data_IF_162001163959
#
_entry.id   IF_162001163959
#
_cell.length_a   1.000
_cell.length_b   1.000
_cell.length_c   1.000
_cell.angle_alpha   90.00
_cell.angle_beta   90.00
_cell.angle_gamma   90.00
#
_symmetry.space_group_name_H-M   'P 1'
#
loop_
_entity.id
_entity.type
_entity.pdbx_description
1 polymer ?
#
# COMPACT_ATOMS: atom_id res chain seq x y z
N UNK A 1 -6.19 -47.91 18.27
CA UNK A 1 -6.79 -48.54 16.76
C UNK A 1 -7.45 -46.98 16.03
N UNK A 2 -6.60 -46.63 14.95
CA UNK A 2 -6.82 -45.07 14.44
C UNK A 2 -7.62 -45.53 13.25
N UNK A 3 -9.10 -45.22 13.10
CA UNK A 3 -9.67 -44.97 12.55
C UNK A 3 -9.15 -44.68 10.87
N UNK A 4 -9.23 -45.85 10.13
CA UNK A 4 -8.26 -45.60 8.74
C UNK A 4 -9.57 -45.27 8.00
N UNK A 5 -9.89 -43.61 7.56
CA UNK A 5 -10.76 -43.21 6.57
C UNK A 5 -10.93 -44.24 5.22
N UNK A 6 -11.96 -44.56 5.15
CA UNK A 6 -12.47 -45.45 3.96
C UNK A 6 -12.32 -44.44 2.46
N UNK A 7 -11.64 -45.41 1.40
CA UNK A 7 -11.35 -44.76 0.08
C UNK A 7 -12.32 -43.87 -0.33
N UNK A 8 -13.39 -44.04 -0.16
CA UNK A 8 -14.54 -43.20 -0.55
C UNK A 8 -14.46 -41.73 -0.35
N UNK A 9 -13.88 -41.95 1.02
CA UNK A 9 -14.18 -40.43 1.75
C UNK A 9 -12.69 -39.35 1.13
N UNK A 10 -11.65 -40.38 1.40
CA UNK A 10 -10.36 -39.98 0.70
C UNK A 10 -10.35 -39.28 -0.82
N UNK A 11 -11.67 -40.35 -1.71
CA UNK A 11 -11.93 -39.52 -3.11
C UNK A 11 -12.79 -38.80 -3.20
N UNK A 12 -13.65 -38.32 -1.95
CA UNK A 12 -14.53 -37.75 -2.23
C UNK A 12 -13.97 -36.02 -1.95
N UNK A 13 -12.90 -36.14 -1.06
CA UNK A 13 -11.91 -35.02 -0.45
C UNK A 13 -11.44 -34.91 -1.73
N UNK A 14 -10.33 -35.82 -2.40
CA UNK A 14 -9.89 -35.46 -3.60
C UNK A 14 -10.60 -34.80 -4.86
N UNK A 15 -12.20 -35.25 -4.75
CA UNK A 15 -13.22 -34.64 -5.77
C UNK A 15 -13.08 -33.13 -5.11
N UNK A 16 -13.48 -32.73 -4.40
CA UNK A 16 -14.40 -31.34 -3.92
C UNK A 16 -13.01 -30.72 -4.08
N UNK A 17 -11.76 -31.17 -3.87
CA UNK A 17 -10.39 -30.17 -4.01
C UNK A 17 -10.20 -30.15 -5.53
N UNK A 18 -10.64 -31.17 -6.31
CA UNK A 18 -9.97 -31.08 -7.84
C UNK A 18 -11.30 -30.12 -8.55
N UNK A 19 -12.55 -30.20 -7.70
CA UNK A 19 -13.66 -29.28 -8.25
C UNK A 19 -13.47 -28.14 -7.85
N UNK A 20 -12.74 -27.55 -6.23
CA UNK A 20 -11.76 -26.20 -6.29
C UNK A 20 -10.82 -25.44 -7.27
N UNK A 21 -10.02 -26.53 -7.37
CA UNK A 21 -8.57 -26.24 -8.26
C UNK A 21 -9.37 -25.65 -9.72
N UNK A 22 -10.69 -26.81 -10.57
CA UNK A 22 -10.96 -26.23 -11.41
C UNK A 22 -11.98 -25.20 -11.52
N UNK A 23 -12.59 -24.87 -10.88
CA UNK A 23 -13.34 -23.67 -10.38
C UNK A 23 -12.47 -22.22 -9.98
N UNK A 24 -11.13 -22.27 -9.49
CA UNK A 24 -9.91 -21.27 -9.67
C UNK A 24 -9.70 -21.28 -10.81
N UNK A 25 -9.31 -22.14 -11.79
CA UNK A 25 -8.76 -21.62 -12.58
C UNK A 25 -9.96 -21.30 -13.67
N UNK A 26 -11.21 -21.62 -13.95
CA UNK A 26 -11.99 -21.25 -14.93
C UNK A 26 -12.44 -19.85 -14.60
N UNK A 27 -12.47 -19.52 -13.11
CA UNK A 27 -13.15 -18.01 -12.66
C UNK A 27 -11.82 -17.37 -12.87
N UNK A 28 -11.54 -16.12 -12.99
CA UNK A 28 -10.72 -15.33 -12.33
C UNK A 28 -10.73 -14.74 -11.07
N UNK A 29 -10.96 -15.58 -10.00
CA UNK A 29 -10.35 -15.50 -9.06
C UNK A 29 -9.80 -14.80 -8.53
N UNK A 30 -8.81 -13.76 -8.37
CA UNK A 30 -8.25 -12.68 -7.32
C UNK A 30 -7.89 -13.71 -6.03
N UNK A 31 -7.13 -14.31 -5.73
CA UNK A 31 -7.30 -15.50 -4.82
C UNK A 31 -6.06 -13.52 -3.58
N UNK A 32 -7.22 -13.03 -2.74
CA UNK A 32 -6.49 -11.94 -1.76
C UNK A 32 -6.49 -12.90 -1.00
N UNK A 33 -5.14 -13.13 -0.66
CA UNK A 33 -4.48 -12.97 0.13
C UNK A 33 -3.92 -12.69 1.33
N UNK A 34 -4.97 -12.70 2.77
CA UNK A 34 -4.63 -11.72 3.26
C UNK A 34 -3.51 -11.90 3.98
N UNK A 35 -2.77 -10.89 4.10
CA UNK A 35 -1.52 -10.55 4.38
C UNK A 35 -1.15 -10.87 6.21
N UNK A 36 -1.84 -11.53 6.62
CA UNK A 36 -1.94 -11.86 8.11
C UNK A 36 -1.23 -12.64 8.33
N UNK A 37 -0.47 -13.67 6.95
CA UNK A 37 0.81 -14.49 7.40
C UNK A 37 2.20 -14.35 6.69
N UNK A 38 2.17 -13.33 6.17
CA UNK A 38 3.29 -12.95 6.02
C UNK A 38 4.37 -13.35 6.66
N UNK A 39 4.98 -13.04 7.63
CA UNK A 39 5.95 -12.92 8.83
C UNK A 39 6.05 -14.24 9.11
N UNK A 40 5.05 -15.12 9.21
CA UNK A 40 5.55 -17.09 9.59
C UNK A 40 5.96 -17.28 8.29
N UNK A 41 5.61 -17.22 6.89
CA UNK A 41 5.74 -17.55 6.00
C UNK A 41 7.71 -17.49 5.43
N UNK A 42 7.92 -15.88 5.61
CA UNK A 42 9.21 -15.63 5.57
C UNK A 42 9.75 -16.07 6.37
N UNK A 43 9.54 -16.14 8.00
CA UNK A 43 10.43 -16.91 8.87
C UNK A 43 10.64 -18.27 8.78
N UNK A 44 9.92 -18.98 8.11
CA UNK A 44 9.64 -20.26 8.03
C UNK A 44 11.08 -20.43 6.38
N UNK A 45 10.97 -19.83 5.86
CA UNK A 45 11.42 -19.51 4.43
C UNK A 45 13.26 -18.89 4.40
N UNK A 46 12.90 -18.74 5.78
CA UNK A 46 14.47 -17.68 5.99
C UNK A 46 15.47 -18.88 6.74
N UNK A 47 14.30 -19.97 7.57
CA UNK A 47 15.05 -20.66 8.50
C UNK A 47 15.94 -21.66 7.75
N UNK A 48 15.31 -21.98 6.73
CA UNK A 48 15.33 -23.04 6.12
C UNK A 48 16.27 -22.42 5.13
N UNK A 49 16.98 -21.39 4.22
CA UNK A 49 17.54 -20.61 3.30
C UNK A 49 18.98 -20.54 4.69
N UNK A 50 19.06 -19.85 5.79
CA UNK A 50 20.21 -19.75 6.79
C UNK A 50 20.76 -21.02 7.19
N UNK A 51 19.30 -22.36 7.51
CA UNK A 51 19.93 -23.22 7.59
C UNK A 51 20.80 -24.11 6.66
N UNK A 52 20.49 -23.98 5.03
CA UNK A 52 21.61 -24.30 3.61
C UNK A 52 22.61 -23.49 4.05
N UNK A 53 22.56 -22.67 4.19
CA UNK A 53 23.95 -21.73 4.33
C UNK A 53 25.20 -22.15 5.53
N UNK A 54 24.31 -22.42 6.91
CA UNK A 54 25.19 -23.17 7.82
C UNK A 54 25.58 -24.60 7.52
N UNK A 55 24.68 -25.13 6.89
CA UNK A 55 25.65 -26.61 6.13
C UNK A 55 26.30 -27.01 5.28
N UNK A 56 25.97 -25.66 4.50
CA UNK A 56 27.03 -25.42 3.47
C UNK A 56 28.56 -25.25 4.08
N UNK A 57 28.72 -24.61 5.13
CA UNK A 57 29.87 -23.87 5.77
C UNK A 57 30.04 -25.19 7.23
N UNK A 58 29.76 -26.58 7.00
CA UNK A 58 30.10 -27.94 7.06
C UNK A 58 30.01 -27.94 9.34
N UNK A 59 28.65 -26.92 9.18
CA UNK A 59 28.02 -26.98 10.46
C UNK A 59 27.28 -27.95 10.62
N UNK A 60 27.60 -28.94 11.51
CA UNK A 60 26.23 -29.77 11.40
C UNK A 60 24.89 -29.59 12.35
N UNK A 61 23.56 -30.26 12.31
CA UNK A 61 22.88 -29.89 12.50
C UNK A 61 22.76 -30.32 14.08
N UNK A 62 23.67 -30.95 14.85
CA UNK A 62 23.67 -31.49 16.16
C UNK A 62 24.23 -30.34 16.72
N UNK A 63 25.36 -29.64 16.10
CA UNK A 63 26.11 -28.74 16.61
C UNK A 63 25.16 -27.54 17.25
N UNK A 64 26.17 -27.00 18.64
CA UNK A 64 24.94 -25.95 19.13
C UNK A 64 24.49 -24.87 18.67
N UNK A 65 25.70 -24.51 17.32
CA UNK A 65 25.39 -23.28 16.21
C UNK A 65 24.31 -23.37 15.75
N UNK A 66 23.74 -24.57 15.13
CA UNK A 66 22.54 -24.77 14.58
C UNK A 66 21.57 -24.21 15.33
N UNK A 67 21.15 -23.71 16.96
CA UNK A 67 20.17 -23.62 17.19
C UNK A 67 19.91 -22.00 17.09
N UNK A 68 21.27 -21.29 16.73
CA UNK A 68 20.87 -19.88 16.38
C UNK A 68 20.58 -19.84 15.15
N UNK A 69 20.25 -20.91 14.11
CA UNK A 69 19.71 -20.75 12.68
C UNK A 69 17.91 -20.06 12.83
N UNK A 70 17.64 -20.35 14.04
CA UNK A 70 16.65 -19.51 14.18
C UNK A 70 15.89 -18.18 14.45
N UNK A 71 17.59 -17.75 15.27
CA UNK A 71 17.65 -16.82 16.08
C UNK A 71 17.58 -15.69 14.76
N UNK A 72 18.92 -15.96 14.32
CA UNK A 72 19.06 -15.28 13.19
C UNK A 72 17.82 -14.77 12.55
N UNK A 73 16.61 -15.88 12.04
CA UNK A 73 16.06 -15.44 10.70
C UNK A 73 14.87 -14.44 11.81
N UNK A 74 14.91 -14.82 12.90
CA UNK A 74 13.78 -13.75 13.30
C UNK A 74 14.68 -12.60 13.75
N UNK A 75 15.55 -12.48 14.29
CA UNK A 75 16.40 -10.60 13.89
C UNK A 75 16.43 -10.56 12.88
N UNK A 76 17.19 -11.36 11.90
CA UNK A 76 16.72 -10.52 10.18
C UNK A 76 15.40 -10.26 10.02
N UNK A 77 14.27 -10.88 10.18
CA UNK A 77 12.96 -10.05 10.07
C UNK A 77 12.61 -8.92 10.82
N UNK A 78 12.83 -8.73 12.09
CA UNK A 78 12.80 -8.05 13.21
C UNK A 78 13.35 -6.44 13.24
N UNK A 79 14.76 -6.54 12.19
CA UNK A 79 15.12 -5.32 11.78
C UNK A 79 14.51 -4.53 10.91
N UNK A 80 13.27 -5.48 10.66
CA UNK A 80 12.06 -3.87 10.02
C UNK A 80 10.61 -4.30 10.63
N UNK A 81 9.91 -2.96 9.97
CA UNK A 81 8.56 -2.95 10.53
C UNK A 81 7.59 -4.00 10.15
N UNK A 82 6.67 -4.23 10.53
CA UNK A 82 6.16 -5.69 10.23
C UNK A 82 5.08 -4.66 8.74
N UNK A 83 4.57 -3.82 9.09
CA UNK A 83 4.33 -2.57 7.69
C UNK A 83 5.13 -2.99 6.51
N UNK A 84 6.26 -2.74 7.05
CA UNK A 84 7.68 -2.62 5.51
C UNK A 84 7.60 -3.98 4.96
N UNK A 85 7.62 -4.85 6.11
CA UNK A 85 7.78 -6.12 5.69
C UNK A 85 6.51 -6.97 4.60
N UNK A 86 5.47 -6.38 5.10
CA UNK A 86 4.31 -6.99 4.21
C UNK A 86 4.22 -5.92 3.00
N UNK A 87 4.88 -4.66 2.80
CA UNK A 87 4.94 -3.71 2.06
C UNK A 87 6.05 -4.28 0.54
N UNK A 88 7.10 -4.84 1.44
CA UNK A 88 8.09 -5.54 0.84
C UNK A 88 8.33 -7.01 -0.23
N UNK A 89 7.18 -7.55 0.87
CA UNK A 89 6.92 -8.82 0.56
C UNK A 89 6.29 -8.92 -1.11
N UNK A 90 4.79 -7.94 -0.74
CA UNK A 90 3.90 -7.67 -1.51
C UNK A 90 4.87 -7.13 -3.03
N UNK A 91 5.21 -5.99 -2.71
CA UNK A 91 6.37 -5.40 -4.10
C UNK A 91 7.07 -6.94 -4.25
N UNK A 92 7.83 -7.89 -4.04
CA UNK A 92 8.87 -9.01 -4.55
C UNK A 92 7.57 -9.28 -5.09
N UNK A 93 6.65 -10.03 -4.53
CA UNK A 93 5.87 -11.59 -5.80
C UNK A 93 5.28 -10.56 -6.50
N UNK A 94 4.85 -9.29 -6.94
CA UNK A 94 4.69 -8.49 -8.28
C UNK A 94 5.74 -8.49 -9.12
N UNK A 95 7.11 -8.33 -8.44
CA UNK A 95 8.25 -9.05 -9.31
C UNK A 95 8.55 -10.34 -9.21
N UNK A 96 8.05 -11.30 -8.64
CA UNK A 96 8.17 -12.56 -8.95
C UNK A 96 6.91 -12.98 -9.61
N UNK A 97 5.93 -12.71 -10.08
CA UNK A 97 5.19 -12.69 -10.80
C UNK A 97 5.07 -12.35 -12.53
N UNK A 98 5.58 -11.21 -12.22
CA UNK A 98 6.35 -10.45 -13.70
C UNK A 98 7.46 -11.05 -14.35
N UNK A 99 8.29 -11.55 -13.60
CA UNK A 99 10.17 -12.74 -14.12
C UNK A 99 9.87 -13.54 -14.65
N UNK A 100 8.50 -14.26 -13.46
CA UNK A 100 8.26 -15.82 -14.06
C UNK A 100 7.10 -16.18 -15.37
N UNK A 101 6.30 -14.85 -15.15
CA UNK A 101 5.59 -15.01 -16.84
C UNK A 101 6.18 -14.76 -17.89
N UNK A 102 7.73 -14.32 -17.92
CA UNK A 102 9.15 -14.33 -19.13
C UNK A 102 9.75 -15.10 -18.32
N UNK A 103 9.74 -16.37 -18.19
CA UNK A 103 10.27 -17.22 -18.14
C UNK A 103 11.80 -17.86 -17.21
N UNK A 104 11.80 -16.68 -16.34
CA UNK A 104 13.02 -16.43 -15.88
C UNK A 104 12.95 -16.65 -14.62
N UNK A 105 13.94 -17.56 -13.60
CA UNK A 105 13.99 -17.37 -12.25
C UNK A 105 13.99 -15.91 -11.52
N UNK A 106 13.18 -16.33 -10.46
CA UNK A 106 12.64 -14.78 -9.38
C UNK A 106 14.18 -14.32 -8.51
N UNK A 107 14.90 -15.05 -7.95
CA UNK A 107 16.00 -15.33 -7.23
C UNK A 107 17.36 -15.95 -7.73
N UNK A 108 18.48 -15.70 -7.59
CA UNK A 108 19.11 -14.26 -7.93
C UNK A 108 18.34 -13.43 -9.08
N UNK A 109 17.86 -12.39 -8.76
CA UNK A 109 17.43 -11.75 -9.61
C UNK A 109 19.18 -10.93 -10.35
N UNK A 110 18.73 -11.16 -12.04
CA UNK A 110 20.08 -10.53 -12.80
C UNK A 110 19.33 -9.29 -12.65
N UNK A 111 20.51 -8.32 -12.59
CA UNK A 111 20.30 -6.76 -12.46
C UNK A 111 19.68 -6.27 -14.10
N UNK A 112 19.88 -6.61 -14.57
CA UNK A 112 19.13 -6.39 -16.48
C UNK A 112 17.71 -6.44 -16.33
N UNK A 113 17.51 -8.06 -15.41
CA UNK A 113 15.96 -8.17 -15.79
C UNK A 113 15.21 -7.19 -14.44
N UNK A 114 15.97 -6.56 -13.63
CA UNK A 114 15.71 -5.45 -12.82
C UNK A 114 15.09 -4.10 -13.24
N UNK A 115 16.45 -4.46 -14.06
CA UNK A 115 15.96 -2.82 -15.19
C UNK A 115 15.10 -2.84 -16.38
N UNK A 116 14.68 -4.22 -16.97
CA UNK A 116 13.55 -4.48 -17.59
C UNK A 116 12.10 -4.15 -16.86
N UNK A 117 12.25 -4.75 -15.58
CA UNK A 117 11.00 -4.34 -15.26
C UNK A 117 10.87 -3.03 -14.32
N UNK A 118 11.99 -2.28 -14.27
CA UNK A 118 11.37 -0.98 -13.83
C UNK A 118 11.07 -0.20 -15.29
N UNK A 119 11.74 -0.46 -16.03
CA UNK A 119 10.99 0.18 -17.24
C UNK A 119 9.67 0.05 -17.68
N UNK A 120 9.06 -1.41 -17.62
CA UNK A 120 7.74 -1.74 -17.24
C UNK A 120 7.26 -1.27 -16.76
N UNK A 121 7.27 -0.77 -15.56
CA UNK A 121 6.82 -0.15 -14.46
C UNK A 121 6.66 1.93 -14.93
N UNK A 122 7.76 2.12 -15.42
CA UNK A 122 7.62 3.41 -15.99
C UNK A 122 6.74 3.37 -17.05
N UNK A 123 6.72 2.59 -18.17
CA UNK A 123 5.99 2.85 -19.31
C UNK A 123 3.99 2.73 -18.44
N UNK A 124 4.38 1.88 -17.74
CA UNK A 124 2.62 1.82 -17.18
C UNK A 124 2.59 3.09 -16.39
N UNK A 125 3.06 4.44 -16.28
CA UNK A 125 3.22 5.26 -16.00
C UNK A 125 2.47 5.17 -14.05
N UNK A 126 3.65 4.09 -13.42
CA UNK A 126 3.58 3.74 -12.15
C UNK A 126 3.74 5.26 -11.70
N UNK A 127 3.59 4.92 -10.13
CA UNK A 127 4.29 6.30 -9.01
C UNK A 127 5.51 5.44 -8.99
N UNK A 128 6.44 6.60 -8.75
CA UNK A 128 7.65 6.71 -8.10
C UNK A 128 8.26 6.12 -6.61
N UNK A 129 6.47 5.79 -6.06
CA UNK A 129 7.11 5.06 -4.94
C UNK A 129 6.55 3.38 -5.28
N UNK A 130 5.80 3.05 -6.22
CA UNK A 130 5.51 1.36 -6.84
C UNK A 130 7.01 1.73 -6.93
N UNK A 131 7.93 1.96 -7.76
CA UNK A 131 9.25 1.55 -8.46
C UNK A 131 10.44 1.86 -6.80
N UNK A 132 10.25 2.43 -6.32
CA UNK A 132 10.83 2.48 -5.18
C UNK A 132 10.83 1.52 -4.06
N UNK A 133 9.79 0.75 -3.83
CA UNK A 133 8.88 -0.34 -3.18
C UNK A 133 9.65 -1.54 -4.11
N UNK A 134 9.36 -2.11 -5.15
CA UNK A 134 10.21 -2.68 -5.52
C UNK A 134 11.26 -2.80 -5.21
N UNK A 135 12.60 -1.89 -5.68
CA UNK A 135 13.91 -1.67 -5.74
C UNK A 135 14.40 -2.35 -3.98
N UNK A 136 13.45 -1.11 -3.26
CA UNK A 136 14.00 -1.94 -2.01
C UNK A 136 13.35 -3.35 -1.45
N UNK A 137 12.37 -3.98 -2.11
CA UNK A 137 12.03 -5.40 -1.98
C UNK A 137 12.66 -6.24 -2.22
N UNK A 138 13.36 -6.26 -3.61
CA UNK A 138 14.63 -6.94 -4.70
C UNK A 138 15.79 -6.50 -3.62
N UNK A 139 16.51 -5.65 -2.89
CA UNK A 139 17.57 -5.27 -2.01
C UNK A 139 17.30 -6.18 -0.82
N UNK A 140 15.99 -5.84 -0.52
CA UNK A 140 15.77 -7.16 0.93
C UNK A 140 15.74 -8.33 1.23
N UNK A 141 15.34 -8.82 -0.32
CA UNK A 141 14.87 -10.38 -0.47
C UNK A 141 16.25 -11.16 -0.81
N UNK A 142 17.26 -9.83 -1.72
CA UNK A 142 18.54 -10.43 -1.81
C UNK A 142 19.61 -10.58 -0.42
N UNK A 143 19.41 -9.61 0.44
CA UNK A 143 20.28 -9.65 1.78
C UNK A 143 19.85 -10.30 2.80
N UNK A 144 18.11 -11.41 2.63
CA UNK A 144 17.94 -12.18 3.58
C UNK A 144 18.52 -13.60 2.92
N UNK A 145 18.78 -13.63 1.82
CA UNK A 145 19.10 -15.13 1.24
C UNK A 145 20.98 -15.07 0.81
N UNK A 146 21.60 -13.83 1.38
CA UNK A 146 23.31 -13.58 1.86
C UNK A 146 23.27 -13.22 -0.15
N UNK A 147 22.60 -13.21 -0.84
CA UNK A 147 22.97 -12.70 -2.32
C UNK A 147 23.79 -11.30 -2.75
N UNK A 148 24.12 -11.76 -4.24
CA UNK A 148 24.71 -9.51 -4.44
C UNK A 148 23.83 -8.56 -4.69
N UNK A 149 23.68 -7.66 -3.96
CA UNK A 149 22.32 -6.85 -4.34
C UNK A 149 22.26 -6.64 -5.68
N UNK A 150 21.31 -6.55 -6.41
CA UNK A 150 20.94 -6.64 -7.56
C UNK A 150 20.89 -4.99 -8.35
N UNK A 151 20.29 -4.18 -7.40
CA UNK A 151 20.09 -2.94 -7.42
C UNK A 151 21.46 -1.81 -6.69
N UNK A 152 22.41 -2.51 -7.04
CA UNK A 152 23.76 -1.64 -7.08
C UNK A 152 23.93 -1.60 -8.12
N UNK A 153 23.62 -1.78 -9.40
CA UNK A 153 23.78 -1.43 -10.76
C UNK A 153 23.41 -0.28 -11.16
N UNK A 154 24.37 0.25 -12.18
CA UNK A 154 24.08 1.43 -12.70
C UNK A 154 23.01 2.06 -13.58
N UNK A 155 22.33 0.77 -14.50
CA UNK A 155 20.93 0.83 -15.11
C UNK A 155 20.10 0.98 -14.49
N UNK A 156 19.80 0.16 -13.20
CA UNK A 156 18.51 0.64 -11.82
C UNK A 156 18.73 1.69 -11.49
N UNK A 157 20.14 2.42 -11.49
CA UNK A 157 19.95 3.34 -10.44
C UNK A 157 19.33 4.69 -11.28
N UNK A 158 19.86 4.67 -12.28
CA UNK A 158 19.70 5.28 -13.70
C UNK A 158 18.42 5.32 -13.65
N UNK A 159 17.88 4.25 -13.97
CA UNK A 159 16.02 4.45 -14.14
C UNK A 159 15.38 4.77 -12.89
N UNK A 160 15.76 4.67 -11.51
CA UNK A 160 14.93 5.08 -10.40
C UNK A 160 15.26 6.50 -10.60
N UNK A 161 16.21 7.23 -10.41
CA UNK A 161 16.27 8.48 -10.63
C UNK A 161 15.70 9.33 -12.47
N UNK A 162 15.59 8.56 -13.21
CA UNK A 162 14.59 8.98 -14.49
C UNK A 162 12.86 8.78 -13.90
N UNK A 163 12.57 7.33 -12.93
CA UNK A 163 11.25 7.55 -12.43
C UNK A 163 10.75 8.63 -11.60
N UNK A 164 11.89 9.19 -11.02
CA UNK A 164 11.48 10.52 -10.39
C UNK A 164 10.77 11.66 -11.08
N UNK A 165 11.67 11.78 -12.06
CA UNK A 165 11.29 12.99 -12.92
C UNK A 165 10.24 12.34 -13.93
N UNK A 166 9.80 11.30 -14.20
CA UNK A 166 8.77 10.83 -15.11
C UNK A 166 7.10 11.02 -14.12
N UNK A 167 6.47 11.89 -14.79
CA UNK A 167 5.08 12.43 -14.37
C UNK A 167 4.57 10.99 -13.88
N UNK A 168 4.22 10.80 -13.35
CA UNK A 168 2.92 9.34 -12.84
C UNK A 168 1.94 10.09 -13.18
N UNK A 169 0.57 9.50 -14.14
CA UNK A 169 -0.64 9.95 -14.20
C UNK A 169 -1.39 9.73 -12.59
N UNK A 170 -1.69 10.59 -11.76
CA UNK A 170 -2.41 11.08 -10.20
C UNK A 170 -3.47 10.23 -10.77
N UNK A 171 -4.00 8.79 -10.02
CA UNK A 171 -5.05 8.84 -10.02
C UNK A 171 -5.80 9.28 -8.90
N UNK A 172 -6.77 9.52 -9.40
CA UNK A 172 -7.87 10.09 -8.22
C UNK A 172 -8.56 8.80 -7.72
N UNK A 173 -8.51 8.83 -5.98
CA UNK A 173 -8.86 7.98 -5.13
C UNK A 173 -9.50 8.06 -4.39
N UNK A 174 -11.13 8.04 -4.16
CA UNK A 174 -11.39 7.87 -3.26
C UNK A 174 -11.06 7.06 -1.61
N UNK A 175 -10.59 8.10 -1.22
CA UNK A 175 -10.04 7.75 0.39
C UNK A 175 -11.19 8.06 1.43
N UNK A 176 -11.97 7.07 2.13
CA UNK A 176 -13.11 7.77 3.50
C UNK A 176 -12.17 8.14 4.83
N UNK A 177 -11.72 9.25 4.06
CA UNK A 177 -10.75 10.36 5.05
C UNK A 177 -11.38 11.79 4.90
N UNK A 178 -11.67 12.09 6.06
CA UNK A 178 -12.29 13.79 6.21
C UNK A 178 -11.22 14.85 5.26
N UNK A 179 -12.06 15.11 4.34
CA UNK A 179 -10.70 16.38 3.42
C UNK A 179 -10.71 17.11 4.60
N UNK A 180 -9.42 17.77 4.74
CA UNK A 180 -8.70 19.15 4.96
C UNK A 180 -9.06 20.17 4.92
N UNK A 181 -9.74 21.11 6.00
CA UNK A 181 -10.36 22.38 5.67
C UNK A 181 -9.85 22.98 4.61
N UNK A 182 -8.38 23.09 4.64
CA UNK A 182 -7.46 23.29 3.64
C UNK A 182 -7.34 23.07 2.20
N UNK A 183 -8.08 22.00 2.36
CA UNK A 183 -8.17 21.25 1.01
C UNK A 183 -9.36 21.26 0.62
N UNK A 184 -10.90 21.52 1.56
CA UNK A 184 -12.06 22.17 0.66
C UNK A 184 -11.73 23.68 0.04
N UNK A 185 -11.24 23.95 1.05
CA UNK A 185 -10.81 25.39 0.61
C UNK A 185 -10.42 25.79 -0.49
N UNK A 186 -9.34 25.09 -0.79
CA UNK A 186 -8.38 25.47 -1.97
C UNK A 186 -9.56 25.16 -3.13
N UNK A 187 -10.00 23.85 -3.53
CA UNK A 187 -11.09 22.96 -4.21
C UNK A 187 -11.84 24.27 -4.06
N UNK A 188 -12.82 24.88 -3.41
CA UNK A 188 -13.73 25.33 -3.71
C UNK A 188 -13.83 26.82 -3.96
N UNK A 189 -12.92 27.13 -3.36
CA UNK A 189 -12.31 28.47 -3.74
C UNK A 189 -12.31 28.95 -5.39
N UNK A 190 -11.16 27.52 -6.25
CA UNK A 190 -11.02 27.51 -7.13
C UNK A 190 -12.27 27.56 -8.22
N UNK A 191 -13.52 27.15 -7.82
CA UNK A 191 -14.82 26.72 -8.53
C UNK A 191 -15.17 28.28 -7.98
N UNK A 192 -15.66 29.03 -7.27
CA UNK A 192 -15.96 30.29 -7.19
C UNK A 192 -15.54 31.36 -7.79
N UNK A 193 -13.69 31.38 -7.66
CA UNK A 193 -13.31 31.91 -9.02
C UNK A 193 -13.59 31.70 -10.63
N UNK A 194 -14.01 30.70 -10.94
CA UNK A 194 -14.38 30.77 -11.83
C UNK A 194 -16.16 31.59 -12.46
N UNK A 195 -16.78 31.02 -11.51
CA UNK A 195 -18.02 31.94 -11.28
C UNK A 195 -18.08 33.71 -11.05
N UNK A 196 -17.43 34.13 -9.76
CA UNK A 196 -16.99 35.42 -9.32
C UNK A 196 -15.34 35.59 -9.68
N UNK A 197 -14.68 36.34 -10.85
CA UNK A 197 -13.73 35.96 -10.48
C UNK A 197 -13.15 37.40 -9.72
N UNK A 198 -13.66 38.36 -9.53
CA UNK A 198 -13.40 39.63 -9.08
C UNK A 198 -13.65 40.10 -7.55
N UNK A 199 -14.48 38.66 -7.13
CA UNK A 199 -15.28 38.70 -5.71
C UNK A 199 -13.31 38.20 -5.00
N UNK A 200 -12.85 39.05 -4.08
CA UNK A 200 -11.72 38.13 -2.52
C UNK A 200 -13.02 37.29 -1.67
N UNK A 201 -13.07 36.27 -2.67
CA UNK A 201 -14.10 35.13 -1.18
C UNK A 201 -13.19 34.44 -0.61
N UNK A 202 -13.55 34.12 0.59
CA UNK A 202 -12.95 33.07 1.38
C UNK A 202 -14.01 31.99 1.75
N UNK A 203 -13.91 30.40 2.23
CA UNK A 203 -15.05 29.90 2.48
C UNK A 203 -15.88 30.58 4.07
N UNK A 204 -14.54 31.44 4.52
CA UNK A 204 -15.36 31.69 5.58
C UNK A 204 -16.63 32.82 4.86
N UNK A 205 -16.09 33.84 4.39
CA UNK A 205 -17.25 34.29 3.32
C UNK A 205 -18.37 34.05 3.17
N UNK A 206 -18.58 32.67 2.63
CA UNK A 206 -19.56 32.19 2.33
C UNK A 206 -20.48 31.69 3.73
N UNK A 207 -19.70 31.30 4.93
CA UNK A 207 -20.37 31.14 6.06
C UNK A 207 -21.10 32.63 6.37
N UNK A 208 -20.36 33.77 6.53
CA UNK A 208 -21.16 35.14 7.01
C UNK A 208 -22.35 35.30 5.89
N UNK A 209 -21.62 35.39 4.75
CA UNK A 209 -22.79 35.81 3.86
C UNK A 209 -24.26 34.24 4.26
N UNK A 210 -24.09 33.39 4.27
CA UNK A 210 -24.97 32.28 4.30
C UNK A 210 -25.99 32.57 5.57
N UNK A 211 -25.30 33.23 6.62
CA UNK A 211 -25.40 33.15 8.33
C UNK A 211 -26.36 34.62 8.15
N UNK A 212 -25.92 35.67 7.16
CA UNK A 212 -26.67 36.85 6.98
C UNK A 212 -28.15 37.21 5.93
N UNK A 213 -27.74 35.85 4.85
CA UNK A 213 -29.25 35.51 3.92
C UNK A 213 -30.26 34.69 5.02
N UNK A 214 -29.84 33.87 6.00
CA UNK A 214 -30.41 32.94 6.62
C UNK A 214 -31.50 33.87 7.56
N UNK A 215 -30.84 34.88 8.13
CA UNK A 215 -31.46 36.79 8.53
C UNK A 215 -32.40 37.08 8.51
N UNK A 216 -31.80 37.62 6.93
CA UNK A 216 -32.93 38.40 6.43
C UNK A 216 -33.98 37.79 5.49
N UNK A 217 -33.53 36.64 5.83
CA UNK A 217 -35.11 35.77 5.62
C UNK A 217 -36.16 35.05 6.55
N UNK A 218 -35.71 35.92 7.56
CA UNK A 218 -36.18 35.78 9.02
C UNK A 218 -36.40 33.89 9.91
N UNK A 219 -35.33 33.49 9.30
CA UNK A 219 -34.95 31.90 10.16
C UNK A 219 -35.14 31.99 11.04
N UNK A 220 -35.85 31.20 11.97
CA UNK A 220 -35.76 31.52 13.63
C UNK A 220 -34.13 31.43 13.62
N UNK A 221 -33.68 32.06 14.78
CA UNK A 221 -32.50 32.05 15.25
C UNK A 221 -31.78 31.02 15.65
N UNK A 222 -32.92 30.22 16.81
CA UNK A 222 -32.44 29.55 17.13
C UNK A 222 -31.65 28.03 16.18
N UNK A 223 -32.49 28.15 14.98
CA UNK A 223 -32.08 27.29 14.25
C UNK A 223 -30.59 27.63 13.07
N UNK A 224 -30.38 29.03 12.91
CA UNK A 224 -29.60 30.01 12.65
C UNK A 224 -28.32 29.16 13.76
N UNK A 225 -28.42 29.85 15.19
CA UNK A 225 -27.73 29.22 15.64
C UNK A 225 -26.80 27.83 15.73
N UNK A 226 -27.79 26.70 15.51
CA UNK A 226 -27.66 25.44 15.43
C UNK A 226 -26.43 24.91 14.40
N UNK A 227 -27.50 25.19 13.39
CA UNK A 227 -26.43 25.45 11.60
C UNK A 227 -25.48 25.73 12.10
N UNK A 228 -24.93 27.38 12.62
CA UNK A 228 -24.55 27.70 12.42
C UNK A 228 -23.12 27.56 13.37
N UNK A 229 -23.47 26.37 14.26
CA UNK A 229 -22.64 25.88 15.55
C UNK A 229 -22.00 26.79 16.46
N UNK A 230 -22.87 28.00 16.54
CA UNK A 230 -22.04 28.93 17.45
C UNK A 230 -22.72 28.74 19.01
N UNK A 231 -22.00 28.43 20.22
CA UNK A 231 -21.99 28.74 21.51
C UNK A 231 -22.78 29.74 22.30
N UNK A 232 -22.71 31.06 21.66
CA UNK A 232 -23.43 31.96 22.51
C UNK A 232 -23.86 32.99 21.23
N UNK A 233 -24.98 33.86 21.54
CA UNK A 233 -25.90 35.07 20.40
C UNK A 233 -24.38 35.80 19.92
N UNK A 234 -23.71 36.07 20.70
CA UNK A 234 -22.46 37.12 20.44
C UNK A 234 -21.83 36.44 19.23
N UNK A 235 -21.55 35.23 19.38
CA UNK A 235 -20.42 34.59 18.11
C UNK A 235 -21.45 34.42 16.96
N UNK A 236 -22.89 34.28 17.33
CA UNK A 236 -23.80 34.64 15.78
C UNK A 236 -24.10 35.66 15.10
N UNK A 237 -23.89 36.17 15.97
CA UNK A 237 -24.24 38.24 15.75
C UNK A 237 -22.94 38.84 15.09
N UNK A 238 -21.41 38.18 15.56
CA UNK A 238 -20.34 38.68 14.45
C UNK A 238 -20.50 38.01 13.32
N UNK A 239 -21.03 37.32 12.96
CA UNK A 239 -21.14 36.65 11.33
C UNK A 239 -22.20 36.83 10.60
N UNK A 240 -23.56 38.04 11.23
CA UNK A 240 -24.33 38.30 10.36
C UNK A 240 -24.18 39.51 10.28
N UNK A 241 -24.18 40.03 9.10
CA UNK A 241 -24.18 41.63 8.59
C UNK A 241 -25.10 42.37 8.93
N UNK A 242 -24.93 43.45 9.79
CA UNK A 242 -25.99 44.32 9.71
C UNK A 242 -26.48 45.07 8.78
N UNK A 243 -27.78 45.11 8.03
CA UNK A 243 -27.75 46.37 7.38
C UNK A 243 -28.31 47.26 8.04
N UNK A 244 -27.57 48.42 7.97
CA UNK A 244 -28.05 49.86 8.13
C UNK A 244 -29.04 50.25 7.34
N UNK A 245 -30.33 49.86 7.89
CA UNK A 245 -31.57 51.12 7.76
C UNK A 245 -31.68 52.31 8.22
#
# INVERSE_FOLDING_TARGET
>A
MGERSTWRELECVRRVLKTFKNVTENKQIRINSDNKNVEHILKVGLRHNVGAAVEANKVSKDHILYDLTGKISSFLLDSRSNNTIKTYFSSFNRWSTFIKEHGFNNLPAAPIHVALYITNLIDKNCSPNVINSAIYSLKWVHELNGFAEPTDNSFVKSLQESAKRHKSISKLIYKNKKISYTAAGENILKILKLIAPTLNLGLHSLRVGGATAAASSEVNERCIKRHGRWKSDSRKDGYIADTLE
#
